data_IF_003951938927
#
_entry.id   IF_003951938927
#
_cell.length_a   1.000
_cell.length_b   1.000
_cell.length_c   1.000
_cell.angle_alpha   90.00
_cell.angle_beta   90.00
_cell.angle_gamma   90.00
#
_symmetry.space_group_name_H-M   'P 1'
#
loop_
_entity.id
_entity.type
_entity.pdbx_description
1 polymer ?
#
# COMPACT_ATOMS: atom_id res chain seq x y z
N UNK A 1 -11.22 -83.03 22.96
CA UNK A 1 -11.97 -82.10 22.79
C UNK A 1 -10.31 -80.55 23.00
N UNK A 2 -10.06 -80.59 21.30
CA UNK A 2 -8.83 -79.89 21.56
C UNK A 2 -9.00 -78.29 21.18
N UNK A 3 -8.20 -77.82 22.42
CA UNK A 3 -8.24 -76.28 22.81
C UNK A 3 -7.64 -75.53 21.52
N UNK A 4 -7.78 -74.48 20.76
CA UNK A 4 -6.71 -73.85 19.90
C UNK A 4 -6.68 -72.74 20.43
N UNK A 5 -5.23 -72.15 20.77
CA UNK A 5 -4.95 -70.99 21.26
C UNK A 5 -4.41 -69.98 19.85
N UNK A 6 -5.50 -69.44 19.73
CA UNK A 6 -5.22 -68.18 19.09
C UNK A 6 -4.29 -67.48 19.21
N UNK A 7 -2.83 -66.88 19.08
CA UNK A 7 -2.15 -66.13 19.28
C UNK A 7 -1.93 -65.10 18.35
N UNK A 8 -2.83 -63.67 18.73
CA UNK A 8 -3.10 -62.62 18.31
C UNK A 8 -1.90 -61.80 18.26
N UNK A 9 -0.87 -61.78 17.39
CA UNK A 9 0.49 -60.99 16.83
C UNK A 9 0.19 -60.07 16.31
N UNK A 10 -0.17 -58.61 17.47
CA UNK A 10 -0.50 -57.29 17.05
C UNK A 10 0.90 -56.40 16.59
N UNK A 11 1.58 -56.24 15.62
CA UNK A 11 2.25 -55.69 15.07
C UNK A 11 1.70 -54.11 15.19
N UNK A 12 2.45 -53.82 16.47
CA UNK A 12 2.78 -52.31 16.29
C UNK A 12 3.66 -51.51 15.18
N UNK A 13 2.58 -51.44 14.17
CA UNK A 13 3.08 -50.60 13.34
C UNK A 13 3.66 -48.55 13.72
N UNK A 14 4.88 -48.96 14.46
CA UNK A 14 5.60 -47.75 14.85
C UNK A 14 5.92 -47.03 13.56
N UNK A 15 4.49 -45.71 13.26
CA UNK A 15 4.39 -44.76 12.47
C UNK A 15 5.82 -44.02 13.05
N UNK A 16 6.92 -43.56 12.56
CA UNK A 16 8.12 -43.01 12.75
C UNK A 16 7.54 -41.79 11.94
N UNK A 17 6.60 -40.54 12.74
CA UNK A 17 6.71 -39.33 12.41
C UNK A 17 7.67 -38.56 11.74
N UNK A 18 8.06 -38.88 10.55
CA UNK A 18 9.22 -38.31 10.33
C UNK A 18 8.51 -36.74 10.25
N UNK A 19 9.97 -35.97 10.38
CA UNK A 19 9.82 -34.44 10.39
C UNK A 19 9.56 -34.30 9.23
N UNK A 20 8.46 -33.09 8.85
CA UNK A 20 8.49 -32.60 7.42
C UNK A 20 9.60 -31.73 6.49
N UNK A 21 10.07 -31.05 7.58
CA UNK A 21 11.21 -30.06 7.04
C UNK A 21 12.02 -30.53 8.04
N UNK A 22 13.45 -30.50 7.83
CA UNK A 22 14.46 -30.47 8.62
C UNK A 22 15.76 -29.64 7.75
N UNK A 23 15.83 -28.63 8.28
CA UNK A 23 16.82 -27.68 7.75
C UNK A 23 17.96 -27.98 8.74
N UNK A 24 18.94 -28.11 8.80
CA UNK A 24 20.28 -27.96 9.16
C UNK A 24 21.35 -26.60 9.10
N UNK A 25 21.43 -25.59 9.91
CA UNK A 25 21.83 -24.70 9.65
C UNK A 25 23.60 -24.60 10.61
N UNK A 26 24.56 -24.28 9.84
CA UNK A 26 26.15 -23.91 10.41
C UNK A 26 26.48 -22.74 10.20
N UNK A 27 26.86 -22.14 11.03
CA UNK A 27 27.40 -20.31 11.01
C UNK A 27 28.69 -20.74 11.67
N UNK A 28 29.48 -19.88 11.22
CA UNK A 28 30.64 -20.25 11.59
C UNK A 28 30.95 -18.81 11.81
N UNK A 29 32.25 -19.02 12.66
CA UNK A 29 32.78 -17.57 13.30
C UNK A 29 31.82 -16.46 14.20
N UNK A 30 30.68 -16.74 14.43
CA UNK A 30 29.71 -15.70 14.86
C UNK A 30 29.32 -16.48 15.60
N UNK A 31 29.11 -15.82 17.12
CA UNK A 31 28.28 -16.53 18.24
C UNK A 31 26.80 -15.64 18.55
N UNK A 32 26.31 -16.28 18.63
CA UNK A 32 24.36 -15.74 19.14
C UNK A 32 24.35 -16.68 20.50
N UNK A 33 23.12 -15.77 20.90
CA UNK A 33 22.01 -16.44 22.04
C UNK A 33 21.23 -17.14 21.53
N UNK A 34 20.49 -17.01 20.29
CA UNK A 34 19.33 -17.39 19.66
C UNK A 34 19.78 -17.62 18.41
N UNK A 35 18.62 -18.56 17.56
CA UNK A 35 18.70 -18.78 16.44
C UNK A 35 17.15 -18.95 15.90
N UNK A 36 16.58 -17.95 15.04
CA UNK A 36 14.85 -17.86 14.50
C UNK A 36 15.17 -17.71 12.85
N UNK A 37 13.39 -18.85 13.09
CA UNK A 37 13.22 -18.92 11.49
C UNK A 37 12.28 -18.17 11.12
N UNK A 38 12.08 -17.10 10.28
CA UNK A 38 11.16 -15.98 9.88
C UNK A 38 10.78 -16.36 8.91
N UNK A 39 9.64 -15.60 8.66
CA UNK A 39 9.23 -15.77 7.03
C UNK A 39 7.90 -14.76 6.76
N UNK A 40 8.26 -14.03 5.45
CA UNK A 40 7.75 -12.64 5.10
C UNK A 40 6.00 -13.31 4.90
N UNK A 41 4.73 -12.01 5.26
CA UNK A 41 4.40 -12.02 4.63
C UNK A 41 3.57 -10.75 4.21
N UNK A 42 2.58 -10.92 3.11
CA UNK A 42 2.49 -9.08 2.46
C UNK A 42 2.12 -8.07 3.72
N UNK A 43 1.49 -8.55 4.99
CA UNK A 43 0.43 -7.40 5.71
C UNK A 43 1.58 -7.44 6.86
N UNK A 44 2.19 -8.53 7.43
CA UNK A 44 3.16 -8.49 8.49
C UNK A 44 5.12 -8.22 8.29
N UNK A 45 4.74 -8.52 6.93
CA UNK A 45 6.46 -8.32 6.77
C UNK A 45 6.97 -9.41 7.16
N UNK A 46 7.54 -9.12 8.19
CA UNK A 46 8.36 -10.48 8.97
C UNK A 46 7.80 -11.31 10.37
N UNK A 47 7.85 -12.58 10.39
CA UNK A 47 7.23 -13.46 11.74
C UNK A 47 7.58 -14.53 11.85
N UNK A 48 7.83 -14.95 13.54
CA UNK A 48 8.50 -15.68 13.90
C UNK A 48 8.03 -17.39 13.67
N UNK A 49 8.51 -17.90 12.81
CA UNK A 49 8.00 -19.58 12.79
C UNK A 49 8.21 -20.05 13.67
N UNK A 50 9.85 -20.42 13.87
CA UNK A 50 11.07 -21.16 14.80
C UNK A 50 11.69 -20.22 15.60
N UNK A 51 12.47 -20.67 17.00
CA UNK A 51 13.62 -20.14 17.94
C UNK A 51 14.28 -21.20 18.75
N UNK A 52 15.63 -21.01 18.55
CA UNK A 52 15.89 -22.19 19.44
C UNK A 52 16.87 -21.52 20.22
N UNK A 53 17.06 -22.29 21.29
CA UNK A 53 17.38 -21.68 22.45
C UNK A 53 18.07 -22.64 23.24
N UNK A 54 19.99 -22.53 23.62
CA UNK A 54 20.36 -21.68 23.07
C UNK A 54 21.24 -22.12 21.94
N UNK A 55 21.87 -21.23 21.51
CA UNK A 55 22.14 -21.13 19.58
C UNK A 55 23.44 -22.64 20.35
N UNK A 56 24.09 -23.30 19.17
CA UNK A 56 25.19 -23.52 18.98
C UNK A 56 25.79 -23.47 17.44
N UNK A 57 26.98 -24.06 16.92
CA UNK A 57 27.75 -24.07 15.53
C UNK A 57 27.05 -24.51 14.69
N UNK A 58 25.86 -25.75 15.42
CA UNK A 58 24.88 -26.81 14.35
C UNK A 58 23.65 -26.38 14.83
N UNK A 59 22.82 -26.03 14.35
CA UNK A 59 21.28 -26.03 14.45
C UNK A 59 20.56 -26.75 13.68
N UNK A 60 19.52 -27.24 13.74
CA UNK A 60 18.36 -28.80 13.51
C UNK A 60 17.17 -27.78 13.41
N UNK A 61 16.82 -26.95 12.40
CA UNK A 61 15.54 -26.46 12.39
C UNK A 61 14.61 -27.94 11.63
N UNK A 62 13.43 -28.35 12.77
CA UNK A 62 12.86 -29.09 12.10
C UNK A 62 11.20 -29.57 12.63
N UNK A 63 10.21 -29.79 12.08
CA UNK A 63 8.87 -29.49 12.29
C UNK A 63 8.19 -30.73 11.79
N UNK A 64 6.60 -31.15 12.09
CA UNK A 64 5.94 -32.38 11.89
C UNK A 64 4.71 -31.47 10.49
N UNK A 65 5.05 -30.02 10.37
CA UNK A 65 4.02 -29.88 9.09
C UNK A 65 5.41 -29.38 8.19
N UNK A 66 5.12 -29.18 6.92
CA UNK A 66 5.73 -28.76 5.98
C UNK A 66 5.64 -27.60 6.26
N UNK A 67 7.02 -26.13 5.83
CA UNK A 67 6.68 -24.85 5.79
C UNK A 67 5.87 -24.61 4.83
N UNK A 68 5.14 -23.56 4.98
CA UNK A 68 4.21 -22.88 4.04
C UNK A 68 5.60 -22.27 2.51
N UNK A 69 4.94 -22.24 1.74
CA UNK A 69 5.79 -21.65 0.49
C UNK A 69 5.81 -20.21 0.49
N UNK A 70 7.30 -19.35 0.61
CA UNK A 70 7.41 -18.05 0.96
C UNK A 70 8.73 -17.98 0.88
N UNK A 71 9.25 -16.69 0.91
CA UNK A 71 10.49 -16.18 1.71
C UNK A 71 10.83 -16.53 2.83
N UNK A 72 12.02 -17.35 3.30
CA UNK A 72 12.51 -17.32 4.77
C UNK A 72 13.57 -16.58 5.27
N UNK A 73 14.13 -16.12 6.18
CA UNK A 73 15.31 -15.65 7.02
C UNK A 73 15.55 -16.27 8.12
N UNK A 74 16.79 -17.05 7.78
CA UNK A 74 17.47 -17.27 10.13
C UNK A 74 18.34 -16.06 9.90
N UNK A 75 17.73 -15.71 11.33
CA UNK A 75 18.40 -14.83 11.67
C UNK A 75 18.61 -14.89 13.30
N UNK A 76 20.20 -14.38 13.68
CA UNK A 76 20.89 -14.89 14.59
C UNK A 76 20.94 -14.00 15.74
N UNK A 77 20.41 -13.59 16.87
CA UNK A 77 20.26 -12.56 17.74
C UNK A 77 19.78 -11.43 16.54
N UNK A 78 18.77 -11.39 15.97
CA UNK A 78 17.98 -10.07 15.27
C UNK A 78 19.00 -9.55 13.86
N UNK A 79 20.38 -10.02 13.70
CA UNK A 79 20.82 -10.44 12.59
C UNK A 79 20.27 -11.30 11.24
N UNK A 80 20.52 -10.90 10.03
CA UNK A 80 19.83 -11.65 9.47
C UNK A 80 21.04 -12.72 8.21
N UNK A 81 21.17 -13.35 8.77
CA UNK A 81 22.33 -14.51 8.76
C UNK A 81 21.97 -15.09 6.73
N UNK A 82 20.91 -15.64 6.50
CA UNK A 82 20.55 -16.26 5.20
C UNK A 82 19.27 -16.00 5.19
N UNK A 83 19.02 -15.92 3.50
CA UNK A 83 17.34 -16.39 3.17
C UNK A 83 17.46 -17.40 2.24
N UNK A 84 15.90 -17.85 2.00
CA UNK A 84 15.50 -18.50 1.39
C UNK A 84 14.04 -19.02 0.51
N UNK A 85 14.22 -19.83 -0.42
CA UNK A 85 12.65 -19.53 -0.90
C UNK A 85 12.56 -21.40 -0.51
N UNK A 86 10.99 -21.16 -0.11
CA UNK A 86 10.16 -22.68 -0.24
C UNK A 86 9.21 -22.15 -0.96
N UNK A 87 9.03 -23.30 -1.81
CA UNK A 87 7.82 -23.07 -3.17
C UNK A 87 7.44 -24.43 -2.42
N UNK A 88 6.71 -25.44 -3.29
CA UNK A 88 5.88 -27.17 -2.71
C UNK A 88 6.52 -28.01 -2.63
N UNK A 89 8.26 -27.78 -2.07
CA UNK A 89 9.04 -28.86 -2.45
C UNK A 89 8.10 -30.43 -1.16
N UNK A 90 7.82 -31.38 -1.83
CA UNK A 90 7.42 -32.52 -0.37
C UNK A 90 8.68 -32.83 0.33
N UNK A 91 10.15 -32.36 0.15
CA UNK A 91 11.24 -32.62 1.07
C UNK A 91 11.67 -31.76 1.27
N UNK A 92 10.98 -30.91 2.50
CA UNK A 92 11.97 -29.66 2.83
C UNK A 92 13.01 -29.98 3.90
N UNK A 93 14.07 -30.95 3.30
CA UNK A 93 15.86 -31.45 3.80
C UNK A 93 16.73 -31.14 3.59
N UNK A 94 17.14 -29.61 4.01
CA UNK A 94 18.83 -29.22 3.09
C UNK A 94 19.84 -28.77 4.45
N UNK A 95 20.44 -28.42 3.46
CA UNK A 95 21.98 -27.50 4.63
C UNK A 95 22.28 -26.52 4.22
N UNK A 96 22.20 -25.46 5.36
CA UNK A 96 22.83 -23.81 4.79
C UNK A 96 23.96 -23.71 6.03
N UNK A 97 25.14 -23.54 5.19
CA UNK A 97 26.17 -23.27 5.56
C UNK A 97 25.90 -21.56 5.43
N UNK A 98 26.47 -21.14 6.83
CA UNK A 98 26.84 -19.75 6.70
C UNK A 98 28.73 -18.85 6.92
N UNK A 99 29.50 -18.53 6.86
CA UNK A 99 30.88 -17.98 6.77
C UNK A 99 31.10 -16.98 6.64
N UNK A 100 31.06 -15.50 7.67
CA UNK A 100 31.21 -14.51 7.09
C UNK A 100 30.52 -13.69 6.22
N UNK A 101 30.50 -13.51 4.92
CA UNK A 101 29.76 -12.96 3.69
C UNK A 101 29.23 -14.42 2.79
N UNK A 102 29.44 -15.10 3.17
CA UNK A 102 30.08 -16.46 2.08
C UNK A 102 28.81 -17.31 2.48
N UNK A 103 27.73 -17.79 1.61
CA UNK A 103 26.78 -18.67 1.74
C UNK A 103 26.79 -19.88 1.00
N UNK A 104 26.17 -20.77 1.46
CA UNK A 104 25.80 -22.13 0.87
C UNK A 104 24.69 -23.17 1.14
N UNK A 105 23.74 -23.78 -0.05
CA UNK A 105 22.87 -24.60 0.19
C UNK A 105 23.52 -25.72 -0.15
N UNK A 106 23.18 -27.12 0.26
CA UNK A 106 23.28 -28.28 -0.27
C UNK A 106 22.06 -28.92 0.17
N UNK A 107 21.71 -29.78 -1.04
CA UNK A 107 20.28 -30.26 -0.85
C UNK A 107 18.75 -29.02 -1.22
N UNK A 108 19.13 -28.38 -1.54
CA UNK A 108 18.18 -27.45 -2.41
C UNK A 108 18.77 -26.56 -3.75
N UNK A 109 18.65 -27.03 -4.60
CA UNK A 109 18.71 -26.45 -6.17
C UNK A 109 18.64 -25.16 -6.21
N UNK A 110 16.79 -25.23 -6.02
CA UNK A 110 16.69 -23.68 -5.94
C UNK A 110 17.24 -22.63 -5.55
N UNK A 111 17.29 -23.22 -4.10
CA UNK A 111 18.16 -22.00 -3.24
C UNK A 111 19.98 -21.79 -3.24
N UNK A 112 20.57 -22.89 -3.94
CA UNK A 112 21.79 -22.91 -4.44
C UNK A 112 21.59 -21.66 -5.99
N UNK A 113 20.97 -22.08 -6.62
CA UNK A 113 20.39 -21.23 -8.01
C UNK A 113 20.31 -19.51 -7.87
N UNK A 114 19.57 -19.34 -6.71
CA UNK A 114 19.18 -17.92 -5.65
C UNK A 114 20.33 -17.35 -5.48
N UNK A 115 21.49 -18.20 -4.90
CA UNK A 115 23.23 -17.68 -4.55
C UNK A 115 23.54 -17.45 -5.62
N UNK A 116 23.74 -18.23 -6.65
CA UNK A 116 24.76 -18.35 -8.28
C UNK A 116 23.78 -17.23 -8.45
N UNK A 117 22.35 -16.66 -8.93
CA UNK A 117 22.23 -15.80 -9.21
C UNK A 117 22.85 -14.47 -8.74
N UNK A 118 22.51 -14.30 -7.41
CA UNK A 118 22.82 -13.15 -6.80
C UNK A 118 24.15 -12.79 -7.37
N UNK A 119 25.56 -13.91 -7.18
CA UNK A 119 26.96 -14.01 -7.53
C UNK A 119 27.07 -13.14 -8.99
N UNK A 120 26.03 -13.67 -9.95
CA UNK A 120 26.16 -13.56 -11.16
C UNK A 120 25.29 -11.83 -11.54
N UNK A 121 24.76 -11.49 -10.92
CA UNK A 121 24.27 -10.03 -10.57
C UNK A 121 25.26 -9.22 -10.06
N UNK A 122 25.81 -9.49 -9.43
CA UNK A 122 26.95 -8.32 -8.99
C UNK A 122 28.38 -8.80 -9.80
N UNK A 123 28.30 -9.24 -10.82
CA UNK A 123 29.53 -9.71 -11.58
C UNK A 123 28.68 -8.52 -12.79
N UNK A 124 27.58 -8.73 -13.31
CA UNK A 124 27.16 -7.49 -14.48
C UNK A 124 27.16 -6.11 -13.60
N UNK A 125 26.64 -6.14 -12.57
CA UNK A 125 26.64 -4.99 -11.46
C UNK A 125 28.07 -4.10 -11.61
N UNK A 126 29.61 -4.95 -11.41
CA UNK A 126 30.75 -4.87 -11.29
C UNK A 126 30.77 -4.17 -13.09
N UNK A 127 30.94 -4.88 -13.95
CA UNK A 127 31.29 -4.68 -15.59
C UNK A 127 30.57 -3.06 -15.97
N UNK A 128 29.05 -3.55 -15.60
CA UNK A 128 28.38 -1.99 -15.81
C UNK A 128 29.34 -0.89 -14.99
N UNK A 129 29.22 -0.98 -13.88
CA UNK A 129 29.96 0.41 -12.92
C UNK A 129 31.64 0.37 -13.64
N UNK A 130 32.29 -0.80 -14.18
CA UNK A 130 33.32 -0.38 -15.11
C UNK A 130 33.31 0.94 -16.09
N UNK A 131 31.72 0.78 -17.14
CA UNK A 131 31.64 1.78 -17.77
C UNK A 131 31.02 3.18 -17.37
N UNK A 132 30.43 3.15 -16.17
CA UNK A 132 29.85 4.54 -15.76
C UNK A 132 31.06 5.46 -15.00
N UNK A 133 32.68 4.48 -14.86
CA UNK A 133 34.26 5.35 -14.51
C UNK A 133 34.62 5.85 -15.75
N UNK A 134 34.46 4.97 -16.49
CA UNK A 134 34.93 5.42 -18.21
C UNK A 134 34.31 6.76 -18.68
N UNK A 135 32.89 6.55 -18.35
CA UNK A 135 31.82 7.85 -18.73
C UNK A 135 32.25 8.99 -18.26
N UNK A 136 32.25 8.77 -17.00
CA UNK A 136 32.89 10.09 -16.32
C UNK A 136 34.57 10.61 -16.36
N UNK A 137 35.32 9.75 -17.01
CA UNK A 137 36.80 9.79 -17.33
C UNK A 137 36.29 10.55 -18.78
N UNK A 138 35.62 10.35 -19.62
CA UNK A 138 35.37 10.89 -21.36
C UNK A 138 34.68 12.02 -20.81
N UNK A 139 33.99 12.77 -19.83
CA UNK A 139 33.48 13.95 -19.21
C UNK A 139 34.51 15.02 -18.74
N UNK A 140 35.00 14.49 -18.20
CA UNK A 140 36.36 14.87 -17.53
C UNK A 140 37.61 15.58 -19.14
N UNK A 141 37.52 14.98 -19.66
CA UNK A 141 38.46 15.38 -20.71
C UNK A 141 38.39 16.33 -21.70
N UNK A 142 39.46 17.19 -21.95
CA UNK A 142 39.42 18.08 -22.94
C UNK A 142 39.13 17.76 -24.18
N UNK A 143 38.85 16.82 -24.76
CA UNK A 143 38.65 16.38 -25.70
C UNK A 143 37.18 16.97 -27.12
N UNK A 144 37.78 17.11 -28.23
CA UNK A 144 36.66 17.00 -29.31
C UNK A 144 34.90 16.75 -29.15
N UNK A 145 33.62 17.64 -29.23
CA UNK A 145 32.60 17.06 -28.57
C UNK A 145 32.46 15.55 -29.48
N UNK A 146 32.53 15.46 -30.65
CA UNK A 146 32.49 14.38 -32.04
C UNK A 146 33.36 13.47 -31.18
N UNK A 147 34.42 13.51 -30.87
CA UNK A 147 34.92 12.36 -30.15
C UNK A 147 34.35 11.56 -28.86
N UNK A 148 33.90 12.62 -28.36
CA UNK A 148 33.32 12.23 -26.98
C UNK A 148 32.31 11.57 -27.00
N UNK A 149 31.55 12.23 -27.76
CA UNK A 149 29.95 11.19 -28.82
C UNK A 149 30.72 10.14 -28.97
N UNK A 150 31.35 9.61 -30.30
CA UNK A 150 31.78 8.66 -30.82
C UNK A 150 32.09 7.48 -29.48
N UNK A 151 32.95 7.98 -28.17
CA UNK A 151 33.97 6.96 -26.97
C UNK A 151 31.99 6.93 -26.25
N UNK A 152 30.99 7.74 -26.23
CA UNK A 152 30.22 7.47 -25.50
C UNK A 152 29.20 6.53 -25.91
N UNK A 153 28.77 6.53 -27.34
CA UNK A 153 28.62 5.46 -28.42
C UNK A 153 28.68 4.13 -27.81
N UNK A 154 30.27 4.03 -27.98
CA UNK A 154 30.72 3.11 -27.78
C UNK A 154 30.46 2.31 -26.64
N UNK A 155 30.58 3.21 -25.42
CA UNK A 155 30.34 2.76 -23.95
C UNK A 155 28.65 2.14 -23.94
N UNK A 156 27.80 2.91 -24.31
CA UNK A 156 26.04 2.37 -24.53
C UNK A 156 26.01 1.46 -25.15
N UNK A 157 26.72 0.74 -26.22
CA UNK A 157 26.89 -0.23 -26.90
C UNK A 157 27.31 -1.31 -25.99
N UNK A 158 28.27 -1.37 -25.68
CA UNK A 158 28.78 -2.14 -24.70
C UNK A 158 27.99 -2.60 -23.31
N UNK A 159 27.51 -1.35 -22.73
CA UNK A 159 26.55 -1.44 -21.47
C UNK A 159 24.98 -2.65 -22.34
N UNK A 160 24.30 -1.51 -22.98
CA UNK A 160 23.39 -2.91 -24.00
C UNK A 160 23.91 -4.32 -23.89
N UNK A 161 25.07 -4.60 -24.44
CA UNK A 161 25.41 -6.13 -24.74
C UNK A 161 25.09 -6.86 -23.49
N UNK A 162 25.87 -5.90 -22.28
CA UNK A 162 25.83 -6.54 -21.22
C UNK A 162 24.38 -6.60 -20.33
N UNK A 163 23.38 -5.95 -20.64
CA UNK A 163 22.55 -6.24 -20.35
C UNK A 163 21.64 -7.08 -21.15
N UNK A 164 21.67 -7.21 -22.09
CA UNK A 164 21.07 -8.51 -22.68
C UNK A 164 21.67 -9.80 -22.61
N UNK A 165 23.13 -9.45 -21.71
CA UNK A 165 23.16 -10.91 -21.28
C UNK A 165 22.79 -11.39 -20.16
N UNK A 166 22.67 -10.42 -19.68
CA UNK A 166 21.72 -10.49 -18.24
C UNK A 166 20.20 -11.05 -18.16
N UNK A 167 19.63 -9.95 -19.06
CA UNK A 167 18.18 -10.76 -19.53
C UNK A 167 18.16 -11.91 -20.00
N UNK A 168 18.98 -12.44 -20.66
CA UNK A 168 19.13 -13.84 -21.36
C UNK A 168 19.38 -14.76 -20.25
N UNK A 169 20.15 -14.75 -19.08
CA UNK A 169 20.91 -15.29 -17.97
C UNK A 169 19.05 -15.16 -17.37
N UNK A 170 18.86 -14.23 -17.42
CA UNK A 170 17.66 -14.24 -16.02
C UNK A 170 16.48 -15.20 -16.91
N UNK A 171 16.14 -15.12 -17.96
CA UNK A 171 15.29 -15.81 -18.62
C UNK A 171 15.36 -17.23 -18.31
N UNK A 172 16.89 -17.31 -18.73
CA UNK A 172 17.49 -19.36 -19.06
C UNK A 172 16.76 -19.59 -17.58
N UNK A 173 17.03 -18.99 -16.31
CA UNK A 173 16.72 -19.69 -15.28
C UNK A 173 15.44 -19.39 -15.15
N UNK A 174 14.16 -18.78 -15.04
CA UNK A 174 12.98 -18.47 -15.52
C UNK A 174 12.50 -19.97 -15.80
N UNK A 175 12.72 -20.29 -17.17
CA UNK A 175 12.84 -21.69 -17.74
C UNK A 175 13.36 -22.90 -17.11
N UNK A 176 14.53 -22.48 -16.13
CA UNK A 176 14.80 -24.14 -15.98
C UNK A 176 14.59 -24.51 -14.34
N UNK A 177 13.81 -23.21 -13.80
CA UNK A 177 13.21 -23.10 -12.74
C UNK A 177 11.31 -22.91 -12.39
N UNK A 178 11.12 -23.45 -13.21
CA UNK A 178 9.29 -23.04 -13.85
C UNK A 178 8.79 -23.96 -12.83
N UNK A 179 7.56 -22.89 -12.17
CA UNK A 179 6.94 -23.42 -10.99
C UNK A 179 7.48 -23.33 -9.69
N UNK A 180 8.65 -22.99 -9.81
CA UNK A 180 9.20 -22.54 -8.10
C UNK A 180 8.87 -20.75 -7.85
N UNK A 181 9.14 -20.39 -6.72
CA UNK A 181 8.70 -19.27 -6.29
C UNK A 181 9.75 -18.50 -7.07
N UNK A 182 11.16 -19.30 -6.66
CA UNK A 182 12.50 -18.55 -7.10
C UNK A 182 12.25 -18.25 -8.69
N UNK A 183 11.44 -18.82 -9.79
CA UNK A 183 11.29 -18.16 -11.21
C UNK A 183 10.22 -17.29 -10.82
N UNK A 184 8.96 -17.19 -10.32
CA UNK A 184 8.33 -15.43 -9.99
C UNK A 184 9.05 -14.84 -9.70
N UNK A 185 10.34 -14.98 -8.44
CA UNK A 185 11.26 -13.78 -7.96
C UNK A 185 12.21 -12.99 -9.20
N UNK A 186 12.54 -14.41 -10.11
CA UNK A 186 13.62 -14.07 -11.38
C UNK A 186 12.88 -13.28 -12.54
N UNK A 187 11.02 -13.47 -12.56
CA UNK A 187 10.35 -12.68 -13.33
C UNK A 187 10.38 -11.58 -13.00
N UNK A 188 10.23 -11.11 -11.78
CA UNK A 188 10.10 -9.43 -10.97
C UNK A 188 11.48 -8.71 -11.21
N UNK A 189 12.40 -9.44 -11.32
CA UNK A 189 13.98 -9.08 -11.64
C UNK A 189 14.46 -8.79 -13.16
N UNK A 190 13.51 -9.31 -13.78
CA UNK A 190 13.76 -8.49 -15.45
C UNK A 190 13.43 -7.64 -15.79
N UNK A 191 14.29 -6.89 -16.73
CA UNK A 191 14.70 -5.81 -16.88
C UNK A 191 13.40 -4.79 -17.70
N UNK A 192 12.96 -4.13 -16.98
CA UNK A 192 11.67 -2.79 -17.29
C UNK A 192 12.04 -2.30 -19.01
N UNK A 193 11.47 -2.17 -19.73
CA UNK A 193 11.11 -1.51 -20.84
C UNK A 193 12.14 -0.02 -21.04
N UNK A 194 12.96 0.20 -22.23
CA UNK A 194 13.61 1.67 -21.98
C UNK A 194 12.52 2.69 -22.32
N UNK A 195 12.57 3.98 -21.14
CA UNK A 195 11.86 4.98 -21.52
C UNK A 195 11.87 5.71 -22.85
N UNK A 196 10.83 6.11 -23.67
CA UNK A 196 10.51 6.53 -24.37
C UNK A 196 11.88 8.10 -24.65
N UNK A 197 12.25 8.56 -26.02
CA UNK A 197 13.40 9.75 -25.65
C UNK A 197 12.15 11.30 -25.08
N UNK A 198 10.54 10.81 -25.32
CA UNK A 198 10.07 12.20 -24.93
C UNK A 198 9.84 12.13 -23.54
N UNK A 199 10.38 10.84 -22.61
CA UNK A 199 10.45 11.26 -21.08
C UNK A 199 11.64 11.72 -20.92
N UNK A 200 12.45 11.72 -22.10
CA UNK A 200 14.09 12.81 -21.42
C UNK A 200 14.03 14.25 -21.03
N UNK A 201 13.72 14.73 -19.72
CA UNK A 201 14.17 15.98 -19.09
C UNK A 201 12.15 16.06 -19.38
N UNK A 202 11.51 15.34 -19.17
CA UNK A 202 10.44 15.33 -19.06
C UNK A 202 9.46 14.67 -17.12
N UNK A 203 9.17 14.97 -16.48
CA UNK A 203 9.24 14.13 -15.10
C UNK A 203 7.60 13.51 -15.37
N UNK A 204 6.94 14.21 -15.79
CA UNK A 204 5.65 13.35 -15.97
C UNK A 204 4.99 13.02 -16.47
N UNK A 205 5.79 12.69 -17.71
CA UNK A 205 5.72 11.87 -18.66
C UNK A 205 6.98 10.66 -18.28
N UNK A 206 7.65 10.93 -17.73
CA UNK A 206 8.70 9.57 -17.09
C UNK A 206 7.85 8.76 -16.11
N UNK A 207 7.24 9.56 -15.00
CA UNK A 207 6.17 9.47 -14.35
C UNK A 207 4.84 8.28 -14.79
N UNK A 208 4.52 8.88 -15.93
CA UNK A 208 3.24 7.80 -16.39
C UNK A 208 3.93 6.66 -16.97
N UNK A 209 5.48 6.63 -17.52
CA UNK A 209 6.59 5.50 -18.45
C UNK A 209 6.00 4.91 -16.55
N UNK A 210 6.71 4.99 -15.98
CA UNK A 210 7.27 4.49 -14.63
C UNK A 210 6.14 3.67 -13.57
N UNK A 211 4.69 4.23 -13.85
CA UNK A 211 3.46 3.57 -13.67
C UNK A 211 2.92 2.42 -14.68
N UNK A 212 3.37 2.63 -15.81
CA UNK A 212 2.61 1.61 -16.83
C UNK A 212 3.66 0.03 -16.94
N UNK A 213 4.90 0.45 -16.16
CA UNK A 213 5.86 -0.40 -16.78
C UNK A 213 6.60 -1.17 -15.52
N UNK A 214 5.86 -0.95 -14.16
CA UNK A 214 6.58 -1.24 -13.08
C UNK A 214 6.20 -2.50 -12.59
N UNK A 215 4.59 -2.45 -13.15
CA UNK A 215 4.16 -4.02 -12.46
C UNK A 215 4.27 -4.85 -14.00
N UNK A 216 4.76 -4.50 -14.79
CA UNK A 216 5.30 -5.54 -16.06
C UNK A 216 5.66 -7.06 -16.10
N UNK A 217 6.42 -7.08 -15.03
CA UNK A 217 7.21 -8.41 -14.74
C UNK A 217 6.69 -8.54 -13.05
N UNK A 218 5.24 -8.07 -12.71
CA UNK A 218 4.62 -8.86 -11.37
C UNK A 218 4.48 -10.24 -11.92
N UNK A 219 4.41 -11.14 -10.92
CA UNK A 219 4.19 -12.29 -11.07
C UNK A 219 2.81 -13.14 -10.67
N UNK A 220 1.94 -11.79 -11.32
CA UNK A 220 0.21 -12.19 -11.04
C UNK A 220 -0.28 -13.78 -10.63
N UNK A 221 0.18 -14.28 -11.66
CA UNK A 221 -0.26 -16.07 -11.62
C UNK A 221 0.55 -16.96 -10.22
N UNK A 222 1.37 -16.41 -9.51
CA UNK A 222 1.44 -16.97 -8.17
C UNK A 222 1.68 -16.51 -7.18
N UNK A 223 0.83 -16.66 -6.19
CA UNK A 223 0.15 -16.14 -4.57
C UNK A 223 1.30 -16.18 -3.58
N UNK A 224 1.99 -17.56 -4.10
CA UNK A 224 3.23 -17.08 -3.09
C UNK A 224 4.37 -16.49 -3.02
N UNK A 225 4.24 -15.06 -4.19
CA UNK A 225 4.93 -14.45 -3.94
C UNK A 225 4.34 -13.34 -2.77
N UNK A 226 3.23 -12.74 -2.58
CA UNK A 226 2.97 -12.29 -1.49
C UNK A 226 3.92 -12.94 -0.39
N UNK A 227 3.75 -13.85 -0.35
CA UNK A 227 4.87 -14.18 1.44
C UNK A 227 6.19 -13.79 1.32
N UNK A 228 6.47 -12.82 0.06
CA UNK A 228 8.28 -12.47 -0.29
C UNK A 228 8.25 -11.07 0.15
N UNK A 229 9.19 -10.44 0.47
CA UNK A 229 9.29 -8.80 0.86
C UNK A 229 9.20 -7.96 -0.60
N UNK A 230 9.66 -8.74 -1.62
CA UNK A 230 9.47 -8.44 -3.25
C UNK A 230 8.30 -7.63 -3.64
N UNK A 231 7.27 -8.95 -3.30
CA UNK A 231 5.85 -8.21 -3.57
C UNK A 231 5.22 -7.16 -3.15
N UNK A 232 5.74 -6.67 -1.78
CA UNK A 232 5.41 -5.18 -1.09
C UNK A 232 6.00 -4.22 -1.52
N UNK A 233 7.91 -4.31 -1.99
CA UNK A 233 8.49 -3.54 -1.98
C UNK A 233 8.29 -3.17 -3.71
N UNK A 234 7.86 -4.11 -4.65
CA UNK A 234 7.41 -3.35 -6.13
C UNK A 234 6.26 -2.45 -5.72
N UNK A 235 5.35 -3.26 -5.09
CA UNK A 235 4.09 -2.49 -5.08
C UNK A 235 4.06 -0.93 -4.30
N UNK A 236 4.93 -0.89 -3.31
CA UNK A 236 5.39 0.42 -2.47
C UNK A 236 6.03 1.03 -3.49
N UNK A 237 6.49 1.04 -4.28
CA UNK A 237 7.52 1.65 -5.62
C UNK A 237 6.51 1.96 -6.53
N UNK A 238 5.29 1.48 -6.99
CA UNK A 238 4.45 1.84 -7.90
C UNK A 238 3.82 2.49 -7.19
N UNK A 239 3.17 2.44 -5.98
CA UNK A 239 2.43 3.70 -5.06
C UNK A 239 2.83 4.97 -5.12
N UNK A 240 4.61 4.53 -4.62
CA UNK A 240 4.66 6.40 -4.81
C UNK A 240 5.24 7.08 -6.34
N UNK A 241 4.78 6.58 -7.53
CA UNK A 241 4.56 6.82 -8.68
C UNK A 241 3.52 7.53 -8.63
N UNK A 242 2.31 6.96 -8.37
CA UNK A 242 1.01 6.97 -8.70
C UNK A 242 0.49 8.20 -7.65
N UNK A 243 1.47 8.24 -6.07
CA UNK A 243 0.61 9.40 -5.42
C UNK A 243 1.16 11.07 -5.84
N UNK A 244 2.03 11.24 -6.59
CA UNK A 244 2.09 12.46 -7.77
C UNK A 244 1.56 12.99 -8.67
N UNK A 245 0.76 11.62 -9.16
CA UNK A 245 0.01 11.64 -10.43
C UNK A 245 -1.36 12.02 -10.08
N UNK A 246 -1.59 13.20 -11.49
CA UNK A 246 -2.94 13.62 -11.47
C UNK A 246 -3.80 12.14 -11.56
N UNK A 247 -5.04 12.59 -10.96
CA UNK A 247 -6.11 11.64 -10.75
C UNK A 247 -6.74 10.64 -12.06
N UNK A 248 -6.90 11.59 -12.98
CA UNK A 248 -7.19 11.51 -14.61
C UNK A 248 -6.52 9.83 -14.76
N UNK A 249 -5.21 10.57 -14.92
CA UNK A 249 -4.05 9.43 -14.98
C UNK A 249 -3.34 8.01 -14.06
N UNK A 250 -3.84 8.76 -12.83
CA UNK A 250 -3.13 7.21 -11.95
C UNK A 250 -4.71 6.33 -11.68
N UNK A 251 -6.08 6.83 -11.76
CA UNK A 251 -7.41 5.73 -12.21
C UNK A 251 -7.13 4.63 -13.04
N UNK A 252 -7.24 5.10 -14.50
CA UNK A 252 -6.77 3.86 -15.74
C UNK A 252 -6.24 3.01 -15.44
N UNK A 253 -5.34 3.30 -14.31
CA UNK A 253 -3.81 2.23 -14.11
C UNK A 253 -3.73 1.78 -12.96
N UNK A 254 -4.33 2.12 -12.07
CA UNK A 254 -5.15 1.60 -10.49
C UNK A 254 -5.84 0.17 -11.12
N UNK A 255 -7.01 0.88 -12.38
CA UNK A 255 -7.90 0.13 -12.28
C UNK A 255 -7.28 -1.23 -13.34
N UNK A 256 -5.97 -1.16 -14.14
CA UNK A 256 -5.53 -1.73 -15.09
C UNK A 256 -5.23 -3.06 -14.16
N UNK A 257 -4.08 -2.85 -12.66
CA UNK A 257 -3.56 -3.53 -12.35
C UNK A 257 -4.18 -4.20 -11.10
N UNK A 258 -5.61 -3.88 -10.38
CA UNK A 258 -6.70 -4.87 -10.53
C UNK A 258 -6.93 -5.90 -11.03
N UNK A 259 -7.06 -5.25 -12.57
CA UNK A 259 -7.65 -6.57 -13.33
C UNK A 259 -6.72 -7.20 -13.75
N UNK A 260 -5.55 -7.25 -14.09
CA UNK A 260 -3.97 -8.16 -13.78
C UNK A 260 -4.49 -8.68 -12.80
N UNK A 261 -4.58 -8.93 -11.40
CA UNK A 261 -4.38 -9.37 -9.99
C UNK A 261 -5.85 -10.33 -10.22
N UNK A 262 -7.11 -9.94 -11.10
CA UNK A 262 -8.07 -10.96 -11.11
C UNK A 262 -7.55 -12.50 -12.00
N UNK A 263 -6.40 -12.87 -11.73
CA UNK A 263 -5.43 -14.20 -12.41
C UNK A 263 -6.03 -14.76 -10.90
N UNK A 264 -5.83 -14.60 -9.88
CA UNK A 264 -5.39 -15.54 -8.98
C UNK A 264 -6.57 -14.39 -7.48
N UNK A 265 -7.09 -15.15 -7.43
CA UNK A 265 -8.14 -14.11 -5.81
C UNK A 265 -7.61 -13.82 -4.80
N UNK A 266 -6.59 -14.88 -4.15
CA UNK A 266 -5.76 -14.13 -3.12
C UNK A 266 -4.68 -12.27 -3.70
N UNK A 267 -4.34 -12.89 -4.83
CA UNK A 267 -3.46 -11.95 -5.72
C UNK A 267 -4.70 -10.42 -5.23
N UNK A 268 -5.57 -10.66 -6.09
CA UNK A 268 -6.66 -9.71 -5.88
C UNK A 268 -6.67 -8.88 -4.71
N UNK A 269 -6.97 -9.69 -4.25
CA UNK A 269 -7.36 -9.19 -3.04
C UNK A 269 -6.28 -8.83 -1.90
N UNK A 270 -5.31 -8.72 -1.97
CA UNK A 270 -4.14 -8.27 -1.23
C UNK A 270 -3.91 -7.02 -1.79
N UNK A 271 -3.74 -7.05 -3.18
CA UNK A 271 -3.19 -5.65 -3.92
C UNK A 271 -4.50 -4.69 -3.55
N UNK A 272 -5.77 -4.99 -3.47
CA UNK A 272 -6.73 -4.14 -3.65
C UNK A 272 -6.71 -3.95 -1.68
N UNK A 273 -7.09 -4.48 -0.56
CA UNK A 273 -6.80 -4.10 0.77
C UNK A 273 -5.12 -3.24 0.67
N UNK A 274 -4.41 -3.55 -0.30
CA UNK A 274 -2.83 -2.59 -0.12
C UNK A 274 -3.34 -1.26 -0.93
N UNK A 275 -4.29 -1.08 -1.34
CA UNK A 275 -4.32 0.19 -2.33
C UNK A 275 -6.06 0.58 -0.97
N UNK A 276 -6.69 0.25 -0.74
CA UNK A 276 -7.68 0.41 -0.02
C UNK A 276 -7.16 0.96 1.50
N UNK A 277 -6.16 0.40 2.05
CA UNK A 277 -5.36 1.13 3.09
C UNK A 277 -4.64 2.65 2.59
N UNK A 278 -4.30 2.78 1.40
CA UNK A 278 -3.88 3.83 1.23
C UNK A 278 -4.86 4.82 0.91
N UNK A 279 -5.68 4.63 -0.09
CA UNK A 279 -6.88 5.58 -0.50
C UNK A 279 -8.13 5.75 0.35
N UNK A 280 -8.57 4.64 0.78
CA UNK A 280 -9.49 4.72 1.31
C UNK A 280 -9.95 4.46 2.65
N UNK A 281 -8.32 4.23 3.31
CA UNK A 281 -8.78 3.68 5.12
C UNK A 281 -8.92 5.36 5.62
N UNK A 282 -9.93 5.86 6.62
CA UNK A 282 -9.84 6.94 7.41
C UNK A 282 -8.48 7.85 7.83
N UNK A 283 -7.63 6.94 8.18
CA UNK A 283 -6.79 7.55 9.17
C UNK A 283 -5.07 7.23 8.13
N UNK A 284 -5.99 6.80 6.54
CA UNK A 284 -4.31 7.77 5.93
C UNK A 284 -4.11 8.59 5.34
N UNK A 285 -2.99 9.16 5.35
CA UNK A 285 -2.36 10.57 5.16
C UNK A 285 -2.75 10.64 3.48
N UNK A 286 -2.83 9.30 3.05
CA UNK A 286 -3.26 9.40 1.11
C UNK A 286 -4.39 8.97 0.81
N UNK A 287 -5.48 9.10 2.10
CA UNK A 287 -6.91 8.95 1.23
C UNK A 287 -7.35 9.73 0.49
N UNK A 288 -7.36 9.19 -0.23
CA UNK A 288 -8.62 9.68 -1.65
C UNK A 288 -9.64 9.20 -2.30
N UNK A 289 -10.78 9.42 -2.08
CA UNK A 289 -12.26 9.15 -2.72
C UNK A 289 -12.28 9.02 -4.31
N UNK A 290 -11.50 9.79 -4.50
CA UNK A 290 -11.57 10.20 -6.29
C UNK A 290 -10.45 8.67 -7.27
N UNK A 291 -9.58 8.32 -6.06
CA UNK A 291 -8.77 7.41 -6.33
C UNK A 291 -9.66 5.98 -6.02
N UNK A 292 -10.46 6.11 -4.69
CA UNK A 292 -10.67 4.71 -4.34
C UNK A 292 -12.15 4.59 -4.83
N UNK A 293 -12.92 5.43 -4.90
CA UNK A 293 -14.49 4.82 -5.99
C UNK A 293 -14.27 4.07 -6.76
N UNK A 294 -13.89 4.53 -7.62
CA UNK A 294 -13.44 3.73 -9.06
C UNK A 294 -12.97 2.36 -8.81
N UNK A 295 -12.16 2.25 -7.92
CA UNK A 295 -11.25 0.45 -7.59
C UNK A 295 -12.46 0.39 -6.73
N UNK A 296 -13.15 0.33 -6.10
CA UNK A 296 -14.52 -0.32 -5.24
C UNK A 296 -15.62 -0.73 -6.38
N UNK A 297 -15.98 0.27 -7.02
CA UNK A 297 -16.81 -0.06 -8.49
C UNK A 297 -16.54 -1.14 -9.11
N UNK A 298 -14.81 -1.58 -9.61
CA UNK A 298 -14.20 -2.64 -10.18
C UNK A 298 -14.60 -3.43 -9.06
N UNK A 299 -14.29 -3.62 -7.92
CA UNK A 299 -14.04 -4.51 -7.33
C UNK A 299 -15.65 -4.94 -7.09
N UNK A 300 -16.70 -4.67 -7.02
CA UNK A 300 -18.08 -4.88 -7.07
C UNK A 300 -18.28 -5.94 -8.50
N UNK A 301 -17.86 -5.41 -9.78
CA UNK A 301 -18.07 -5.89 -10.87
C UNK A 301 -17.60 -7.73 -10.75
N UNK A 302 -16.58 -7.81 -10.15
CA UNK A 302 -16.01 -8.92 -9.74
C UNK A 302 -16.75 -10.24 -9.83
N UNK A 303 -16.47 -11.54 -10.50
CA UNK A 303 -17.96 -12.13 -10.55
C UNK A 303 -18.04 -12.88 -9.09
N UNK A 304 -16.70 -13.33 -8.77
CA UNK A 304 -16.08 -14.33 -7.48
C UNK A 304 -16.51 -13.48 -6.17
N UNK A 305 -16.60 -12.35 -6.31
CA UNK A 305 -16.43 -11.72 -5.24
C UNK A 305 -16.83 -12.23 -4.14
N UNK A 306 -16.61 -12.68 -2.95
CA UNK A 306 -16.85 -13.04 -1.73
C UNK A 306 -18.14 -12.25 -1.26
N UNK A 307 -19.36 -12.74 -0.07
CA UNK A 307 -20.39 -11.95 -0.22
C UNK A 307 -20.27 -11.38 0.79
N UNK A 308 -18.99 -11.28 2.01
CA UNK A 308 -19.10 -10.55 3.24
C UNK A 308 -18.13 -9.45 2.61
N UNK A 309 -17.38 -9.65 1.71
CA UNK A 309 -16.64 -8.99 1.11
C UNK A 309 -17.01 -7.40 -0.07
N UNK A 310 -18.40 -8.46 -0.56
CA UNK A 310 -19.00 -7.65 -1.21
C UNK A 310 -20.27 -6.20 -0.52
N UNK A 311 -20.46 -7.08 0.79
CA UNK A 311 -21.86 -6.43 1.44
C UNK A 311 -21.10 -4.78 1.95
N UNK A 312 -19.61 -5.38 2.30
CA UNK A 312 -18.80 -4.34 3.09
C UNK A 312 -18.45 -3.59 2.01
N UNK A 313 -18.16 -3.51 0.91
CA UNK A 313 -17.92 -3.00 -0.47
C UNK A 313 -19.46 -1.70 -0.98
N UNK A 314 -20.48 -3.00 -0.78
CA UNK A 314 -21.49 -2.28 -1.17
C UNK A 314 -21.62 -0.60 -0.67
N UNK A 315 -21.51 -1.12 1.00
CA UNK A 315 -22.03 0.02 2.03
C UNK A 315 -20.90 1.07 2.36
N UNK A 316 -19.78 0.47 1.83
CA UNK A 316 -18.64 1.79 1.99
C UNK A 316 -18.89 2.74 0.86
N UNK A 317 -19.52 2.38 -0.27
CA UNK A 317 -19.51 2.80 -1.51
C UNK A 317 -20.95 3.98 -1.03
N UNK A 318 -21.75 2.93 -0.86
CA UNK A 318 -22.75 3.87 -0.25
C UNK A 318 -23.09 5.42 1.06
N UNK A 319 -21.67 4.88 1.44
CA UNK A 319 -21.68 6.16 2.49
C UNK A 319 -20.40 7.00 1.61
N UNK A 320 -19.73 6.62 0.69
CA UNK A 320 -18.35 7.80 0.26
C UNK A 320 -18.73 8.48 -0.96
N UNK A 321 -19.48 7.76 -1.61
CA UNK A 321 -19.77 8.38 -2.85
C UNK A 321 -21.53 8.68 -3.24
N UNK A 322 -21.37 9.85 -2.03
CA UNK A 322 -22.61 11.40 -1.73
C UNK A 322 -21.91 12.56 -1.47
N UNK A 323 -22.76 13.35 -1.85
CA UNK A 323 -22.70 14.61 -1.57
C UNK A 323 -21.59 15.48 -2.62
N UNK A 324 -21.19 14.83 -3.52
CA UNK A 324 -20.11 15.07 -4.48
C UNK A 324 -20.35 16.63 -5.20
N UNK A 325 -18.78 16.97 -5.42
CA UNK A 325 -18.86 18.49 -6.33
C UNK A 325 -20.40 18.44 -7.54
N UNK A 326 -21.32 19.05 -7.19
CA UNK A 326 -22.37 19.15 -8.00
C UNK A 326 -23.72 18.97 -7.64
N UNK A 327 -23.82 17.70 -6.57
CA UNK A 327 -24.43 17.36 -5.85
C UNK A 327 -25.49 18.67 -5.21
N UNK A 328 -26.74 18.50 -4.71
CA UNK A 328 -27.32 19.32 -3.72
C UNK A 328 -27.23 18.36 -2.46
N UNK A 329 -26.61 19.33 -1.11
CA UNK A 329 -26.89 18.58 0.00
C UNK A 329 -28.18 18.01 0.33
N UNK A 330 -28.31 16.91 0.98
CA UNK A 330 -29.89 16.27 1.26
C UNK A 330 -30.12 17.29 2.52
N UNK A 331 -31.56 17.80 2.47
CA UNK A 331 -31.95 18.68 3.76
C UNK A 331 -31.75 17.78 5.10
N UNK A 332 -31.66 18.38 5.95
CA UNK A 332 -32.22 18.22 7.65
C UNK A 332 -32.58 19.23 8.45
N UNK A 333 -33.91 18.94 9.15
CA UNK A 333 -34.22 19.56 10.43
C UNK A 333 -32.95 20.03 11.86
N UNK A 334 -32.78 21.22 11.98
CA UNK A 334 -31.75 21.60 12.62
C UNK A 334 -32.21 22.14 14.05
N UNK A 335 -31.96 22.60 15.30
CA UNK A 335 -32.11 23.11 16.26
C UNK A 335 -30.65 24.43 16.01
N UNK A 336 -31.32 25.65 16.16
CA UNK A 336 -30.23 26.62 15.97
C UNK A 336 -30.33 27.55 16.91
N UNK A 337 -28.67 27.99 17.27
CA UNK A 337 -28.58 28.71 18.67
C UNK A 337 -29.41 29.58 19.24
N UNK A 338 -30.06 30.29 18.43
CA UNK A 338 -31.43 31.11 18.64
C UNK A 338 -32.59 31.02 18.61
N UNK A 339 -32.61 29.21 18.94
CA UNK A 339 -33.79 28.38 19.68
C UNK A 339 -34.70 28.28 18.40
N UNK A 340 -34.47 28.71 17.67
CA UNK A 340 -35.53 28.52 15.98
C UNK A 340 -35.14 27.09 15.17
N UNK A 341 -36.26 26.47 15.16
CA UNK A 341 -35.64 25.25 14.81
C UNK A 341 -36.27 25.90 12.74
N UNK A 342 -34.82 25.02 12.22
CA UNK A 342 -34.63 25.44 10.55
C UNK A 342 -34.02 23.79 10.06
N UNK A 343 -34.42 24.17 8.60
CA UNK A 343 -33.58 23.10 7.80
C UNK A 343 -32.70 23.62 7.35
N UNK A 344 -31.45 22.82 6.83
CA UNK A 344 -30.33 23.12 6.27
C UNK A 344 -30.82 23.83 4.87
N UNK A 345 -32.16 24.11 4.25
CA UNK A 345 -32.33 24.37 3.11
C UNK A 345 -33.12 25.81 2.84
N UNK A 346 -33.73 26.03 4.68
CA UNK A 346 -34.59 27.08 5.06
C UNK A 346 -33.07 28.21 5.24
N UNK A 347 -31.42 27.87 5.46
CA UNK A 347 -30.95 29.18 5.97
C UNK A 347 -30.25 29.83 5.05
N UNK A 348 -30.58 30.98 4.62
CA UNK A 348 -30.49 31.68 3.14
C UNK A 348 -28.81 32.15 3.62
N UNK A 349 -28.10 32.06 2.40
CA UNK A 349 -26.38 32.37 2.73
C UNK A 349 -26.30 32.22 0.70
N UNK A 350 -25.50 33.26 0.30
CA UNK A 350 -25.02 33.41 -1.53
C UNK A 350 -23.72 32.38 -1.34
N UNK A 351 -23.27 31.83 -0.26
CA UNK A 351 -22.32 30.57 -0.10
C UNK A 351 -22.15 30.39 1.36
N UNK A 352 -22.37 29.17 1.43
CA UNK A 352 -21.96 28.72 3.13
C UNK A 352 -21.28 27.30 3.43
N UNK A 353 -20.25 27.39 4.06
CA UNK A 353 -19.44 26.49 4.63
C UNK A 353 -20.27 25.94 5.85
N UNK A 354 -19.81 24.17 5.45
CA UNK A 354 -21.51 23.48 6.39
C UNK A 354 -19.77 22.78 7.01
N UNK A 355 -19.82 22.98 8.42
CA UNK A 355 -19.02 21.97 9.25
C UNK A 355 -19.31 21.55 10.48
N UNK A 356 -19.66 20.19 10.05
CA UNK A 356 -20.29 19.03 11.04
C UNK A 356 -18.43 18.96 11.76
N UNK A 357 -18.99 18.65 13.18
CA UNK A 357 -17.83 18.83 14.15
C UNK A 357 -18.57 18.32 15.71
N UNK A 358 -17.77 17.72 16.47
CA UNK A 358 -18.24 17.45 17.98
C UNK A 358 -17.20 18.78 18.77
N UNK A 359 -17.90 19.80 19.50
CA UNK A 359 -17.20 19.63 20.44
C UNK A 359 -16.22 19.66 21.50
N UNK A 360 -16.14 18.23 21.83
CA UNK A 360 -15.44 17.53 22.35
C UNK A 360 -13.77 16.50 21.52
N UNK A 361 -14.13 17.25 20.35
CA UNK A 361 -13.28 16.36 19.36
C UNK A 361 -11.90 17.26 19.50
N UNK A 362 -10.68 17.04 19.84
CA UNK A 362 -9.61 17.88 19.82
C UNK A 362 -9.22 18.51 18.61
N UNK A 363 -9.37 17.35 16.98
CA UNK A 363 -8.84 18.00 15.80
C UNK A 363 -10.16 19.00 15.46
N UNK A 364 -11.09 18.85 16.08
CA UNK A 364 -12.11 19.65 15.66
C UNK A 364 -11.82 21.85 16.30
N UNK A 365 -11.70 21.37 17.82
CA UNK A 365 -11.34 22.13 18.29
C UNK A 365 -9.76 22.70 17.54
N UNK A 366 -8.85 22.34 17.29
CA UNK A 366 -7.85 22.77 16.48
C UNK A 366 -7.50 23.86 15.42
N UNK A 367 -8.94 22.61 14.59
CA UNK A 367 -9.18 23.59 13.18
C UNK A 367 -10.22 24.71 13.42
N UNK A 368 -10.81 24.53 14.71
CA UNK A 368 -11.47 26.62 15.26
C UNK A 368 -11.37 27.04 15.51
N UNK A 369 -10.04 27.04 16.21
CA UNK A 369 -9.08 27.90 16.87
C UNK A 369 -8.04 28.98 15.19
N UNK A 370 -7.68 27.65 14.50
CA UNK A 370 -7.39 28.00 12.99
C UNK A 370 -8.20 28.93 12.34
N UNK A 371 -8.90 28.40 12.02
CA UNK A 371 -10.32 29.27 11.16
C UNK A 371 -10.22 30.71 11.86
N UNK A 372 -10.36 30.72 13.18
CA UNK A 372 -10.46 32.10 13.69
C UNK A 372 -9.24 32.87 13.35
N UNK A 373 -7.82 32.77 12.99
CA UNK A 373 -7.35 33.26 12.27
C UNK A 373 -6.88 33.65 10.83
N UNK A 374 -7.95 32.82 9.87
CA UNK A 374 -7.97 33.37 8.62
C UNK A 374 -8.24 34.36 8.11
N UNK A 375 -7.79 35.32 7.51
CA UNK A 375 -7.89 36.73 7.29
C UNK A 375 -8.99 36.45 6.20
N UNK A 376 -8.80 35.48 4.90
CA UNK A 376 -9.76 35.82 3.95
C UNK A 376 -11.34 35.42 4.14
N UNK A 377 -11.44 34.14 5.34
CA UNK A 377 -12.75 33.38 5.81
C UNK A 377 -13.19 34.73 6.71
N UNK A 378 -12.65 35.76 7.24
CA UNK A 378 -13.51 36.75 8.26
C UNK A 378 -13.88 37.89 7.36
N UNK A 379 -12.84 38.20 6.35
CA UNK A 379 -13.40 39.48 5.31
C UNK A 379 -14.69 38.66 4.35
N UNK A 380 -14.70 37.50 4.39
CA UNK A 380 -16.36 36.77 3.50
C UNK A 380 -17.02 36.71 4.36
N UNK A 381 -16.77 36.90 5.81
CA UNK A 381 -18.08 36.49 6.67
C UNK A 381 -18.59 38.11 7.10
N UNK A 382 -17.71 38.89 7.21
CA UNK A 382 -18.41 40.40 7.66
C UNK A 382 -18.57 40.85 6.46
N UNK A 383 -18.01 40.90 5.24
CA UNK A 383 -19.03 41.73 3.97
C UNK A 383 -20.72 40.44 3.20
N UNK A 384 -21.06 39.87 4.16
CA UNK A 384 -22.51 39.11 4.32
C UNK A 384 -22.54 37.97 3.34
N UNK A 385 -21.02 37.69 2.12
CA UNK A 385 -21.02 36.76 0.91
C UNK A 385 -20.91 35.37 1.33
N UNK A 386 -20.30 34.99 2.69
CA UNK A 386 -20.57 33.40 3.63
C UNK A 386 -20.50 33.59 4.65
N UNK A 387 -21.70 32.71 4.79
CA UNK A 387 -22.00 32.12 6.70
C UNK A 387 -21.13 30.76 6.27
N UNK A 388 -20.78 30.76 8.28
CA UNK A 388 -20.22 29.52 8.09
C UNK A 388 -21.49 28.65 9.54
N UNK A 389 -21.51 27.56 8.93
CA UNK A 389 -22.66 26.97 9.78
C UNK A 389 -22.13 25.90 10.41
N UNK A 390 -21.98 25.65 11.45
CA UNK A 390 -21.32 24.52 12.51
C UNK A 390 -22.69 23.53 12.76
N UNK A 391 -22.40 22.84 12.42
CA UNK A 391 -23.28 21.34 12.88
C UNK A 391 -22.63 20.57 14.03
N UNK A 392 -23.83 20.53 14.73
CA UNK A 392 -23.51 19.40 15.82
C UNK A 392 -24.27 18.33 15.47
N UNK A 393 -24.40 16.55 15.23
CA UNK A 393 -25.09 15.82 14.95
C UNK A 393 -25.32 14.77 15.71
N UNK A 394 -24.51 14.83 17.11
CA UNK A 394 -24.60 13.85 18.16
C UNK A 394 -25.77 13.92 18.94
N UNK A 395 -26.31 13.02 19.94
CA UNK A 395 -27.57 13.59 20.89
C UNK A 395 -27.16 14.21 21.76
N UNK A 396 -25.96 14.10 21.96
CA UNK A 396 -25.67 15.33 23.87
C UNK A 396 -26.02 16.69 23.86
N UNK A 397 -26.99 16.47 23.76
CA UNK A 397 -27.67 18.59 24.05
C UNK A 397 -26.71 19.43 24.80
N UNK A 398 -26.76 18.57 26.17
CA UNK A 398 -25.85 19.31 27.34
C UNK A 398 -24.34 19.48 26.72
N UNK A 399 -23.99 18.89 25.77
CA UNK A 399 -22.33 18.91 25.48
C UNK A 399 -22.61 20.25 24.06
N UNK A 400 -23.40 20.28 23.35
CA UNK A 400 -23.98 21.37 22.85
C UNK A 400 -24.30 22.92 23.20
N UNK A 401 -24.91 23.04 24.18
CA UNK A 401 -25.48 23.98 25.03
C UNK A 401 -23.98 24.39 25.70
N UNK A 402 -23.33 23.56 26.33
CA UNK A 402 -21.98 24.31 27.12
C UNK A 402 -21.23 24.88 25.85
N UNK A 403 -20.83 23.92 24.68
CA UNK A 403 -19.94 24.66 23.53
C UNK A 403 -20.45 26.27 22.78
N UNK A 404 -22.13 26.14 22.66
CA UNK A 404 -22.60 27.76 22.80
C UNK A 404 -21.98 29.06 23.57
N UNK A 405 -22.22 28.18 24.71
CA UNK A 405 -21.82 29.34 25.91
C UNK A 405 -20.09 29.66 26.21
N UNK A 406 -19.32 28.56 26.08
CA UNK A 406 -17.80 28.62 25.98
C UNK A 406 -17.17 28.71 24.63
N UNK A 407 -17.53 28.33 23.85
CA UNK A 407 -16.44 27.86 22.93
C UNK A 407 -16.60 28.78 21.26
N UNK A 408 -18.20 28.64 20.89
CA UNK A 408 -18.63 29.32 20.39
C UNK A 408 -18.16 30.17 19.16
N UNK A 409 -17.86 30.65 18.27
CA UNK A 409 -17.50 31.70 17.15
C UNK A 409 -18.86 32.46 16.93
N UNK A 410 -19.39 33.95 17.71
CA UNK A 410 -20.62 34.28 17.54
C UNK A 410 -20.39 35.13 16.26
N UNK A 411 -19.61 35.17 15.21
CA UNK A 411 -19.45 35.99 13.58
C UNK A 411 -20.30 34.24 12.88
N UNK A 412 -20.27 33.05 13.63
CA UNK A 412 -20.64 31.78 12.96
C UNK A 412 -22.48 31.70 13.21
N UNK A 413 -23.22 30.95 12.47
CA UNK A 413 -24.21 29.96 13.07
C UNK A 413 -23.82 28.88 13.37
N UNK A 414 -24.99 28.54 14.19
CA UNK A 414 -24.58 26.91 15.07
C UNK A 414 -26.02 26.11 15.32
N UNK A 415 -26.13 24.82 14.91
CA UNK A 415 -26.94 24.36 15.10
C UNK A 415 -26.82 23.18 15.51
N UNK A 416 -27.81 22.28 15.89
CA UNK A 416 -27.78 20.78 16.33
C UNK A 416 -28.66 20.00 15.75
N UNK A 417 -28.38 19.23 15.00
CA UNK A 417 -29.38 18.30 14.40
C UNK A 417 -29.79 16.99 15.43
N UNK A 418 -31.32 17.46 15.51
CA UNK A 418 -31.60 17.06 17.24
C UNK A 418 -32.49 15.71 16.81
N UNK A 419 -32.72 16.24 15.81
CA UNK A 419 -33.63 14.24 15.25
C UNK A 419 -32.97 13.55 14.88
N UNK A 420 -30.71 13.39 14.85
CA UNK A 420 -30.17 12.16 14.69
C UNK A 420 -30.38 11.92 13.28
N UNK A 421 -31.00 12.66 12.36
CA UNK A 421 -31.21 11.75 11.12
C UNK A 421 -30.14 12.34 10.30
N UNK A 422 -29.09 12.69 10.35
CA UNK A 422 -27.96 13.38 9.53
C UNK A 422 -27.18 10.98 9.81
N UNK A 423 -26.99 10.73 10.98
CA UNK A 423 -26.75 9.26 11.34
C UNK A 423 -27.90 8.26 10.82
N UNK A 424 -28.77 8.63 11.50
CA UNK A 424 -30.04 7.48 10.91
C UNK A 424 -30.14 7.39 9.54
N UNK A 425 -30.57 8.27 8.75
CA UNK A 425 -30.59 8.28 7.74
C UNK A 425 -29.30 8.21 6.56
N UNK A 426 -28.26 8.17 7.18
CA UNK A 426 -27.04 8.07 7.09
C UNK A 426 -27.00 9.50 5.57
N UNK A 427 -27.17 10.60 5.53
CA UNK A 427 -26.87 11.71 5.04
C UNK A 427 -25.74 12.10 4.53
N UNK A 428 -24.87 11.72 5.44
CA UNK A 428 -22.96 12.23 5.16
C UNK A 428 -22.21 11.38 5.68
N UNK A 429 -21.00 11.35 5.01
CA UNK A 429 -20.10 10.55 5.55
C UNK A 429 -19.75 11.15 7.01
N UNK A 430 -19.89 11.14 8.36
CA UNK A 430 -19.78 11.83 9.54
C UNK A 430 -18.70 10.68 9.88
N UNK A 431 -17.92 9.68 9.43
CA UNK A 431 -17.49 8.97 10.18
C UNK A 431 -16.07 9.39 10.51
N UNK A 432 -15.48 10.56 9.91
CA UNK A 432 -14.52 11.94 9.76
C UNK A 432 -14.80 12.98 10.24
N UNK A 433 -14.33 13.66 11.42
CA UNK A 433 -14.65 14.94 11.72
C UNK A 433 -13.45 15.59 12.50
N UNK A 434 -13.44 16.73 11.70
CA UNK A 434 -14.11 17.83 10.99
C UNK A 434 -14.52 17.64 9.96
N UNK A 435 -15.80 17.66 9.11
CA UNK A 435 -15.83 17.77 8.05
C UNK A 435 -16.47 18.85 7.45
N UNK A 436 -15.57 19.33 6.34
CA UNK A 436 -16.34 20.73 5.66
C UNK A 436 -16.29 21.02 4.18
N UNK A 437 -17.93 21.64 4.22
CA UNK A 437 -18.16 21.30 2.98
C UNK A 437 -18.49 22.99 2.50
N UNK A 438 -18.27 23.23 1.33
CA UNK A 438 -18.71 24.70 0.66
C UNK A 438 -19.82 24.21 -0.29
N UNK A 439 -20.82 25.12 0.24
CA UNK A 439 -21.79 25.32 -0.90
C UNK A 439 -22.39 26.40 -1.42
N UNK A 440 -22.97 26.52 -2.82
CA UNK A 440 -23.53 27.92 -3.20
C UNK A 440 -25.34 28.18 -2.14
N UNK A 441 -25.43 29.16 -3.06
CA UNK A 441 -27.27 29.50 -2.46
C UNK A 441 -27.99 28.47 -2.70
N UNK A 442 -27.75 27.63 -3.57
CA UNK A 442 -28.58 26.85 -3.95
C UNK A 442 -28.65 25.20 -3.28
N UNK A 443 -27.26 25.29 -2.27
CA UNK A 443 -26.70 24.74 -1.14
C UNK A 443 -26.15 23.23 -2.59
N UNK A 444 -25.86 23.38 -4.06
CA UNK A 444 -25.49 23.21 -4.39
C UNK A 444 -23.83 22.63 -4.09
N UNK A 445 -22.98 21.53 -4.13
CA UNK A 445 -21.78 21.25 -3.35
C UNK A 445 -20.54 21.99 -4.38
N UNK A 446 -19.81 22.81 -3.85
CA UNK A 446 -18.84 23.35 -4.50
C UNK A 446 -17.38 22.82 -4.42
N UNK A 447 -17.31 22.17 -2.97
CA UNK A 447 -16.02 21.54 -2.59
C UNK A 447 -16.69 20.54 -1.12
N UNK A 448 -16.25 19.27 -1.34
CA UNK A 448 -16.31 18.50 -0.54
C UNK A 448 -14.83 17.96 -0.09
N UNK A 449 -15.61 17.93 1.61
CA UNK A 449 -14.08 17.31 2.24
C UNK A 449 -12.73 17.98 1.96
N UNK A 450 -13.30 19.66 2.66
CA UNK A 450 -11.89 20.53 2.31
C UNK A 450 -11.38 20.53 3.45
N UNK A 451 -9.72 20.19 3.39
CA UNK A 451 -8.83 20.37 4.43
C UNK A 451 -8.68 21.90 4.80
N UNK A 452 -8.70 21.88 6.24
CA UNK A 452 -8.57 23.28 6.88
C UNK A 452 -7.38 24.58 6.33
N UNK A 453 -6.50 23.87 5.64
CA UNK A 453 -4.90 24.37 4.71
C UNK A 453 -5.94 24.83 3.81
N UNK A 454 -6.78 24.29 2.88
CA UNK A 454 -7.31 24.22 1.33
C UNK A 454 -8.29 25.75 1.45
N UNK A 455 -9.27 25.66 2.37
CA UNK A 455 -10.31 27.04 2.88
C UNK A 455 -9.57 28.19 2.76
N UNK A 456 -8.72 28.97 2.60
CA UNK A 456 -8.43 30.16 2.66
C UNK A 456 -7.84 30.43 0.92
N UNK A 457 -7.38 29.42 0.21
CA UNK A 457 -6.81 29.80 -1.21
C UNK A 457 -8.48 29.24 -1.96
N UNK A 458 -9.50 28.82 -1.44
CA UNK A 458 -10.64 28.32 -2.07
C UNK A 458 -11.30 29.74 -2.03
N UNK A 459 -11.80 30.47 -0.79
CA UNK A 459 -12.44 31.56 -0.88
C UNK A 459 -11.86 32.49 -1.82
N UNK A 460 -10.38 32.49 -1.68
CA UNK A 460 -9.68 33.49 -2.57
C UNK A 460 -10.26 33.73 -3.75
N UNK A 461 -9.70 32.22 -4.38
CA UNK A 461 -10.22 31.35 -5.90
C UNK A 461 -11.57 32.00 -6.21
N UNK A 462 -12.21 32.06 -5.35
CA UNK A 462 -14.05 32.68 -5.59
C UNK A 462 -14.22 33.81 -5.62
N UNK A 463 -13.45 34.65 -4.92
CA UNK A 463 -13.36 35.70 -4.82
C UNK A 463 -14.62 36.68 -3.82
N UNK A 464 -14.15 35.97 -3.07
CA UNK A 464 -15.64 36.21 -1.64
C UNK A 464 -14.94 37.00 -0.47
N UNK A 465 -13.58 37.64 -0.50
CA UNK A 465 -12.85 38.20 0.43
C UNK A 465 -12.47 39.45 -0.09
N UNK A 466 -13.08 40.15 -1.19
CA UNK A 466 -12.66 41.18 -1.49
C UNK A 466 -13.82 42.49 -1.54
#
# INVERSE_FOLDING_TARGET
>A
MKKLLFFCFSILCVISASAQYNITVKIYGFKADTLSLNRFDFEKNKFLVQQNLPYADEVILKGKKSLAPGYYVISADSMDMAAFFISDEKNQKFQIEVWNDMKQFSGSEENSAFLSMKAREKEFDNRLKVLDNEFAEIQKNSLPQYMKQTMVDSLVARAKRIMGEKENYMRELMERYDGTLFASYVQSQLQLPEPPQSCYGNRDLYNIFLADTLLANYPWHDERFLATPFAHNILADYMKVIFYMPQNEAVPRLLKNLRAAQVNETQLYAVFDYFEKMFGSLTSPYRDEKLYIPMLKQMLEYKNLETGRKARYEFELSTIDKNNEGDILPDFPMLMSTGETLSLHQVPAEYMLVYFQNPDCPTCSQVREKMKTMTHLKNAIASGRLKVLTVYFESDESLWRRYLTQKANPDYLHAWNYTLSIETDNLYDTRVIPMMMFVDKDKKVIRKDIPYNDLEPLIQKLGLSK
#
